data_IF_497411004147
#
_entry.id   IF_497411004147
#
_cell.length_a   1.000
_cell.length_b   1.000
_cell.length_c   1.000
_cell.angle_alpha   90.00
_cell.angle_beta   90.00
_cell.angle_gamma   90.00
#
_symmetry.space_group_name_H-M   'P 1'
#
loop_
_entity.id
_entity.type
_entity.pdbx_description
1 polymer ?
#
# COMPACT_ATOMS: atom_id res chain seq x y z
N UNK A 1 8.40 -3.68 -15.90
CA UNK A 1 9.24 -2.70 -16.19
C UNK A 1 9.03 -1.10 -15.96
N UNK A 2 9.49 -0.54 -14.88
CA UNK A 2 9.21 0.83 -14.24
C UNK A 2 9.36 1.73 -14.92
N UNK A 3 8.17 2.34 -15.01
CA UNK A 3 8.63 4.12 -16.06
C UNK A 3 9.78 4.55 -15.53
N UNK A 4 10.55 5.11 -16.76
CA UNK A 4 11.88 6.33 -16.06
C UNK A 4 11.21 7.35 -16.43
N UNK A 5 11.71 8.00 -14.83
CA UNK A 5 10.98 9.38 -13.99
C UNK A 5 12.27 9.97 -15.08
N UNK A 6 11.40 11.69 -15.22
CA UNK A 6 12.37 12.58 -15.14
C UNK A 6 12.94 13.27 -13.46
N UNK A 7 14.09 13.68 -13.68
CA UNK A 7 14.15 14.24 -12.51
C UNK A 7 13.91 14.94 -11.63
N UNK A 8 12.59 16.01 -12.32
CA UNK A 8 11.90 17.38 -11.66
C UNK A 8 10.64 15.86 -10.67
N UNK A 9 10.37 14.84 -11.76
CA UNK A 9 9.49 14.08 -11.33
C UNK A 9 9.77 13.14 -9.73
N UNK A 10 11.48 12.71 -10.10
CA UNK A 10 11.93 12.14 -8.74
C UNK A 10 11.98 12.67 -7.83
N UNK A 11 12.02 14.37 -7.75
CA UNK A 11 12.46 15.09 -6.71
C UNK A 11 11.20 15.66 -6.47
N UNK A 12 9.98 15.60 -7.20
CA UNK A 12 8.67 15.70 -6.67
C UNK A 12 8.48 14.52 -5.75
N UNK A 13 8.64 13.40 -5.79
CA UNK A 13 8.23 12.58 -5.29
C UNK A 13 8.95 12.20 -4.07
N UNK A 14 10.36 12.57 -3.97
CA UNK A 14 10.84 12.41 -2.97
C UNK A 14 10.74 13.55 -1.55
N UNK A 15 10.45 14.75 -1.99
CA UNK A 15 9.54 15.99 -1.34
C UNK A 15 8.18 16.17 -1.18
N UNK A 16 7.70 15.25 -2.21
CA UNK A 16 6.02 15.18 -1.42
C UNK A 16 6.47 13.97 -0.04
N UNK A 17 7.00 13.25 -0.17
CA UNK A 17 7.01 11.99 0.94
C UNK A 17 7.78 12.55 2.61
N UNK A 18 8.55 13.67 1.71
CA UNK A 18 9.59 14.70 3.13
C UNK A 18 9.30 15.70 3.57
N UNK A 19 9.96 16.52 3.08
CA UNK A 19 9.72 18.06 3.56
C UNK A 19 7.98 18.86 3.10
N UNK A 20 7.43 18.36 2.03
CA UNK A 20 6.40 18.81 1.76
C UNK A 20 5.06 17.97 2.65
N UNK A 21 5.51 16.51 3.39
CA UNK A 21 4.45 16.08 3.94
C UNK A 21 2.97 15.71 3.20
N UNK A 22 3.05 15.72 2.30
CA UNK A 22 2.31 15.08 1.34
C UNK A 22 1.20 16.35 0.86
N UNK A 23 1.68 17.61 1.02
CA UNK A 23 1.43 18.76 0.08
C UNK A 23 1.78 18.85 -1.15
N UNK A 24 1.13 18.52 -2.20
CA UNK A 24 1.30 18.55 -3.60
C UNK A 24 1.58 20.27 -3.95
N UNK A 25 1.31 21.05 -3.91
CA UNK A 25 1.57 22.32 -4.26
C UNK A 25 3.05 22.56 -3.68
N UNK A 26 3.37 22.11 -1.99
CA UNK A 26 4.52 22.86 -1.89
C UNK A 26 5.31 21.68 -2.32
N UNK A 27 5.57 20.36 -2.42
CA UNK A 27 6.25 19.87 -3.59
C UNK A 27 6.76 20.10 -4.68
N UNK A 28 5.53 20.47 -5.37
CA UNK A 28 5.57 20.95 -6.36
C UNK A 28 6.66 22.19 -6.83
N UNK A 29 6.77 23.41 -5.66
CA UNK A 29 7.58 24.63 -5.49
C UNK A 29 9.22 23.98 -5.44
N UNK A 30 9.32 22.87 -4.30
CA UNK A 30 10.25 22.49 -3.65
C UNK A 30 10.88 21.39 -4.98
N UNK A 31 10.48 20.70 -5.77
CA UNK A 31 10.85 20.43 -6.99
C UNK A 31 11.14 21.61 -8.11
N UNK A 32 10.96 22.53 -7.53
CA UNK A 32 11.60 23.44 -9.53
C UNK A 32 10.68 23.74 -9.94
N UNK A 33 9.47 23.28 -9.89
CA UNK A 33 8.25 23.05 -11.03
C UNK A 33 8.53 24.85 -11.29
N UNK A 34 7.79 25.18 -12.39
CA UNK A 34 6.98 26.76 -12.20
C UNK A 34 6.06 27.11 -11.49
N UNK A 35 5.04 27.95 -11.25
CA UNK A 35 3.75 28.25 -10.44
C UNK A 35 2.79 28.13 -11.69
N UNK A 36 2.75 28.26 -13.11
CA UNK A 36 1.78 28.29 -13.78
C UNK A 36 1.74 26.73 -14.14
N UNK A 37 2.28 25.94 -13.69
CA UNK A 37 2.21 24.15 -13.76
C UNK A 37 1.20 23.93 -12.73
N UNK A 38 0.09 23.01 -12.99
CA UNK A 38 -0.54 22.79 -11.99
C UNK A 38 -0.03 21.25 -11.38
N UNK A 39 -0.33 21.78 -9.95
CA UNK A 39 0.09 20.16 -9.04
C UNK A 39 -0.98 19.18 -9.28
N UNK A 40 -2.16 19.65 -9.48
CA UNK A 40 -3.09 18.13 -10.05
C UNK A 40 -2.35 17.73 -11.11
N UNK A 41 -1.75 17.87 -12.20
CA UNK A 41 -1.68 17.38 -13.41
C UNK A 41 -0.32 16.46 -13.40
N UNK A 42 0.56 16.75 -12.30
CA UNK A 42 2.06 16.18 -11.78
C UNK A 42 1.57 15.76 -11.26
N UNK A 43 0.02 15.41 -10.08
CA UNK A 43 0.02 14.17 -9.45
C UNK A 43 -1.00 13.12 -10.52
N UNK A 44 -1.20 13.69 -11.36
CA UNK A 44 -2.10 12.82 -12.07
C UNK A 44 -1.58 11.68 -13.44
N UNK A 45 0.05 12.20 -12.99
CA UNK A 45 0.83 11.83 -13.91
C UNK A 45 1.84 10.56 -13.51
N UNK A 46 1.47 10.83 -12.00
CA UNK A 46 2.60 9.92 -11.10
C UNK A 46 1.87 9.31 -10.23
N UNK A 47 0.50 9.23 -10.53
CA UNK A 47 -0.34 8.59 -9.58
C UNK A 47 0.00 6.92 -9.15
N UNK A 48 0.57 6.19 -9.88
CA UNK A 48 1.04 4.86 -9.62
C UNK A 48 2.43 4.87 -9.25
N UNK A 49 3.28 6.01 -8.96
CA UNK A 49 4.10 6.07 -8.41
C UNK A 49 4.20 6.66 -7.04
N UNK A 50 3.26 7.47 -7.03
CA UNK A 50 2.98 7.66 -5.70
C UNK A 50 2.28 7.10 -5.10
N UNK A 51 1.31 5.90 -5.26
CA UNK A 51 1.01 4.73 -4.80
C UNK A 51 1.92 3.94 -4.11
N UNK A 52 2.51 3.47 -5.61
CA UNK A 52 4.31 2.95 -4.89
C UNK A 52 4.67 3.03 -3.60
N UNK A 53 4.75 4.48 -3.38
CA UNK A 53 6.17 4.83 -2.49
C UNK A 53 5.08 5.53 -1.36
N UNK A 54 3.65 5.61 -1.34
CA UNK A 54 2.81 5.46 -0.16
C UNK A 54 2.93 4.11 0.41
N UNK A 55 2.84 2.50 -0.32
CA UNK A 55 2.84 1.61 0.13
C UNK A 55 3.80 1.52 1.04
N UNK A 56 5.29 1.27 0.53
CA UNK A 56 6.68 1.50 0.96
C UNK A 56 6.53 2.50 2.38
N UNK A 57 5.86 3.91 2.25
CA UNK A 57 6.37 4.55 3.21
C UNK A 57 5.18 3.58 4.57
N UNK A 58 3.81 3.11 4.27
CA UNK A 58 3.02 2.58 5.52
C UNK A 58 3.89 1.54 5.96
N UNK A 59 4.23 0.83 4.62
CA UNK A 59 5.46 -0.46 5.70
C UNK A 59 6.01 0.25 6.25
N UNK A 60 7.16 0.99 5.96
CA UNK A 60 8.32 1.30 6.90
C UNK A 60 7.10 2.12 8.26
N UNK A 61 6.66 3.16 8.19
CA UNK A 61 5.82 3.50 9.14
C UNK A 61 5.44 2.10 10.15
N UNK A 62 4.69 0.99 9.82
CA UNK A 62 4.47 -0.40 11.01
C UNK A 62 5.14 -0.42 11.49
N UNK A 63 6.83 -0.40 11.22
CA UNK A 63 7.91 -0.80 12.38
C UNK A 63 7.52 0.31 13.03
N UNK A 64 7.43 1.67 13.50
CA UNK A 64 6.97 2.55 14.03
C UNK A 64 5.48 2.24 15.15
N UNK A 65 4.37 2.07 14.32
CA UNK A 65 3.19 1.67 14.75
C UNK A 65 3.43 0.01 15.79
N UNK A 66 4.42 -0.80 15.72
CA UNK A 66 4.32 -2.17 16.15
C UNK A 66 4.98 -1.72 17.59
N UNK A 67 6.30 -0.79 17.40
CA UNK A 67 6.90 -0.42 18.97
C UNK A 67 6.17 0.56 19.38
N UNK A 68 4.87 1.45 19.04
CA UNK A 68 4.07 2.26 19.60
C UNK A 68 3.41 1.20 20.77
N UNK A 69 3.30 0.48 20.09
CA UNK A 69 1.76 -1.01 20.96
C UNK A 69 2.89 -1.25 21.74
N UNK A 70 3.89 -1.32 21.44
CA UNK A 70 4.95 -2.78 22.53
C UNK A 70 5.24 -1.81 23.56
N UNK A 71 5.50 -0.36 23.62
CA UNK A 71 5.58 0.82 24.19
C UNK A 71 4.41 0.96 25.26
N UNK A 72 3.67 0.76 24.49
CA UNK A 72 2.00 1.35 25.42
C UNK A 72 1.40 0.03 26.85
N UNK A 73 2.06 -1.13 25.97
CA UNK A 73 1.92 -2.84 26.87
C UNK A 73 2.92 -2.61 27.92
N UNK A 74 4.00 -1.70 28.38
CA UNK A 74 5.35 -2.20 28.80
C UNK A 74 4.87 -0.62 29.91
N UNK A 75 4.26 0.08 29.44
CA UNK A 75 3.70 1.52 30.09
C UNK A 75 2.41 2.56 29.61
N UNK A 76 1.74 1.84 30.06
CA UNK A 76 -0.01 2.41 29.65
C UNK A 76 -0.47 3.55 30.62
N UNK A 77 0.52 4.11 31.33
CA UNK A 77 -0.16 5.57 32.19
C UNK A 77 0.24 6.84 31.17
N UNK A 78 0.53 6.22 29.67
CA UNK A 78 0.80 7.42 28.82
C UNK A 78 -1.22 8.29 28.46
N UNK A 79 -1.01 9.82 28.28
CA UNK A 79 -2.55 10.12 27.93
C UNK A 79 -2.30 9.83 26.64
N UNK A 80 -3.68 9.39 26.17
CA UNK A 80 -4.50 8.88 24.72
C UNK A 80 -3.85 7.97 24.83
N UNK A 81 -3.49 6.70 25.24
CA UNK A 81 -3.13 5.46 25.02
C UNK A 81 -4.00 4.76 23.98
N UNK A 82 -5.19 4.79 24.18
CA UNK A 82 -6.32 4.21 23.30
C UNK A 82 -6.39 5.17 21.82
N UNK A 83 -6.28 6.25 21.78
CA UNK A 83 -6.22 6.54 20.32
C UNK A 83 -4.89 6.26 19.64
N UNK A 84 -3.80 6.09 20.36
CA UNK A 84 -2.29 5.99 20.05
C UNK A 84 -2.44 4.44 19.06
N UNK A 85 -3.03 3.53 19.97
CA UNK A 85 -2.99 2.05 19.78
C UNK A 85 -4.04 2.22 18.29
N UNK A 86 -5.46 2.37 18.53
CA UNK A 86 -6.03 2.55 17.72
C UNK A 86 -5.42 2.87 16.00
N UNK A 87 -4.24 4.52 16.24
CA UNK A 87 -3.61 4.71 15.14
C UNK A 87 -2.57 3.74 14.53
N UNK A 88 -1.99 3.20 15.56
CA UNK A 88 -1.20 2.16 15.13
C UNK A 88 -1.91 0.73 14.75
N UNK A 89 -2.65 0.22 15.31
CA UNK A 89 -3.40 -0.49 14.43
C UNK A 89 -3.85 -0.72 13.32
N UNK A 90 -4.45 0.43 12.89
CA UNK A 90 -4.61 1.10 11.60
C UNK A 90 -3.74 1.08 10.67
N UNK A 91 -2.40 1.31 10.79
CA UNK A 91 -1.01 1.67 10.27
C UNK A 91 -1.16 0.19 9.80
N UNK A 92 -0.92 -0.87 10.92
CA UNK A 92 -0.34 -2.49 10.45
C UNK A 92 -1.81 -2.70 9.52
N UNK A 93 -2.80 -2.75 10.06
CA UNK A 93 -3.61 -3.49 9.24
C UNK A 93 -3.64 -2.70 7.88
N UNK A 94 -3.48 -1.81 7.37
CA UNK A 94 -3.13 -1.15 6.23
C UNK A 94 -2.00 -1.91 5.39
N UNK A 95 -0.95 -2.19 6.04
CA UNK A 95 0.63 -2.51 5.79
C UNK A 95 0.22 -4.19 5.78
N UNK A 96 -0.89 -4.77 6.13
CA UNK A 96 -1.34 -6.14 5.41
C UNK A 96 -0.96 -6.98 7.15
N UNK A 97 -0.12 -6.24 8.01
CA UNK A 97 -0.54 -7.22 9.27
C UNK A 97 -1.30 -7.46 10.02
N UNK A 98 -2.78 -8.07 9.46
CA UNK A 98 -3.44 -8.28 9.82
C UNK A 98 -3.72 -9.43 10.22
N UNK A 99 -4.80 -10.08 10.69
CA UNK A 99 -5.01 -12.05 10.48
C UNK A 99 -5.43 -12.05 9.29
N UNK A 100 -4.16 -13.12 9.07
CA UNK A 100 -4.78 -13.82 7.62
C UNK A 100 -6.04 -14.57 7.44
N UNK A 101 -7.40 -14.21 7.00
CA UNK A 101 -8.16 -14.77 6.53
C UNK A 101 -8.00 -16.06 6.14
N UNK A 102 -7.78 -17.68 6.58
CA UNK A 102 -7.43 -19.05 5.92
C UNK A 102 -8.41 -18.87 4.96
N UNK A 103 -8.40 -18.51 3.62
CA UNK A 103 -8.87 -18.95 2.61
C UNK A 103 -9.46 -20.50 2.65
N UNK A 104 -10.02 -21.15 3.26
CA UNK A 104 -10.52 -22.53 2.85
C UNK A 104 -11.00 -22.59 1.54
N UNK A 105 -10.17 -23.10 0.74
CA UNK A 105 -10.35 -23.73 -0.78
C UNK A 105 -11.25 -24.43 -0.37
N UNK A 106 -12.28 -25.21 0.20
CA UNK A 106 -13.35 -26.48 -0.58
C UNK A 106 -13.36 -26.56 -1.74
N UNK A 107 -12.35 -27.35 -2.30
CA UNK A 107 -12.73 -28.23 -3.94
C UNK A 107 -14.04 -28.57 -4.05
N UNK A 108 -14.90 -27.82 -4.36
CA UNK A 108 -16.20 -28.69 -4.71
C UNK A 108 -15.40 -29.67 -5.71
N UNK A 109 -16.30 -30.78 -5.31
CA UNK A 109 -16.11 -32.43 -5.69
C UNK A 109 -15.38 -32.16 -7.14
N UNK A 110 -14.46 -33.26 -7.53
CA UNK A 110 -14.06 -33.56 -8.23
C UNK A 110 -15.23 -34.22 -9.23
N UNK A 111 -15.16 -33.20 -10.23
CA UNK A 111 -16.24 -33.47 -11.15
C UNK A 111 -16.04 -34.80 -12.24
N UNK A 112 -15.98 -35.80 -11.90
CA UNK A 112 -15.85 -37.22 -13.20
C UNK A 112 -17.08 -36.80 -14.22
N UNK A 113 -15.88 -36.82 -15.39
CA UNK A 113 -16.52 -36.83 -16.47
C UNK A 113 -16.11 -38.14 -16.54
N UNK A 114 -17.67 -39.08 -17.04
CA UNK A 114 -17.17 -40.80 -17.79
C UNK A 114 -17.15 -40.31 -19.22
N UNK A 115 -16.12 -40.92 -19.75
CA UNK A 115 -15.47 -40.56 -21.27
C UNK A 115 -17.36 -41.34 -22.12
N UNK A 116 -17.89 -40.68 -23.16
CA UNK A 116 -18.93 -41.21 -23.84
C UNK A 116 -18.52 -42.83 -23.83
N UNK A 117 -19.15 -43.66 -24.17
CA UNK A 117 -18.86 -45.46 -24.95
C UNK A 117 -19.24 -45.15 -26.14
N UNK A 118 -17.83 -45.83 -26.72
CA UNK A 118 -17.09 -45.45 -28.26
C UNK A 118 -18.17 -46.75 -28.85
N UNK A 119 -19.19 -46.64 -29.53
CA UNK A 119 -20.11 -47.17 -30.01
C UNK A 119 -19.17 -47.48 -31.70
N UNK A 120 -18.02 -48.17 -31.10
CA UNK A 120 -17.47 -49.20 -32.71
C UNK A 120 -16.65 -50.12 -31.93
N UNK A 121 -17.03 -51.33 -32.20
CA UNK A 121 -16.11 -52.53 -32.35
C UNK A 121 -17.43 -53.80 -33.13
N UNK A 122 -17.03 -53.58 -34.54
CA UNK A 122 -17.13 -54.33 -35.15
C UNK A 122 -16.44 -55.84 -35.03
N UNK A 123 -16.69 -56.96 -35.00
CA UNK A 123 -16.05 -57.99 -34.73
C UNK A 123 -17.04 -59.50 -34.58
#
# INVERSE_FOLDING_TARGET
>A
MGRTLTEKQQTFLNVLFEEAKGDPVKAKKLAGYSDAVSSTSIVNTLTDEIAELTKKFIAQSSTKAAYTMFSVMADPTDLGVKEKMMAAKDILDRAGFTKTDKVEVKSTEPLFILPSKDSDAEG
#
